data_IF_230259189673
#
_entry.id   IF_230259189673
#
_cell.length_a   1.000
_cell.length_b   1.000
_cell.length_c   1.000
_cell.angle_alpha   90.00
_cell.angle_beta   90.00
_cell.angle_gamma   90.00
#
_symmetry.space_group_name_H-M   'P 1'
#
loop_
_entity.id
_entity.type
_entity.pdbx_description
1 polymer ?
#
# COMPACT_ATOMS: atom_id res chain seq x y z
N UNK A 1 8.33 60.24 -19.17
CA UNK A 1 7.73 58.68 -17.80
C UNK A 1 7.23 58.03 -18.67
N UNK A 2 8.03 56.67 -18.88
CA UNK A 2 7.89 55.17 -19.59
C UNK A 2 7.51 54.30 -17.80
N UNK A 3 6.04 54.11 -17.75
CA UNK A 3 5.36 53.11 -17.24
C UNK A 3 6.26 51.73 -17.32
N UNK A 4 6.75 51.35 -16.27
CA UNK A 4 7.03 49.71 -16.36
C UNK A 4 5.51 48.50 -16.85
N UNK A 5 5.94 47.75 -17.75
CA UNK A 5 4.73 46.84 -18.18
C UNK A 5 5.14 45.61 -17.27
N UNK A 6 4.20 45.35 -16.29
CA UNK A 6 4.08 43.60 -15.65
C UNK A 6 3.63 43.06 -16.88
N UNK A 7 5.18 42.10 -16.84
CA UNK A 7 5.16 40.68 -17.69
C UNK A 7 4.62 39.83 -16.32
N UNK A 8 3.30 39.80 -16.62
CA UNK A 8 2.47 38.16 -15.79
C UNK A 8 3.06 37.16 -16.38
N UNK A 9 3.95 36.48 -15.73
CA UNK A 9 4.46 34.95 -15.85
C UNK A 9 3.11 34.08 -15.42
N UNK A 10 2.02 34.25 -16.70
CA UNK A 10 1.16 32.49 -16.12
C UNK A 10 2.44 31.56 -16.11
N UNK A 11 2.76 30.98 -14.87
CA UNK A 11 2.61 29.46 -14.28
C UNK A 11 2.11 28.88 -14.25
N UNK A 12 2.49 27.99 -15.70
CA UNK A 12 1.34 27.13 -15.84
C UNK A 12 1.88 25.78 -15.22
N UNK A 13 1.19 25.43 -13.98
CA UNK A 13 1.37 24.31 -13.67
C UNK A 13 1.81 23.39 -14.16
N UNK A 14 2.76 22.77 -14.63
CA UNK A 14 3.11 21.51 -14.90
C UNK A 14 2.78 20.64 -13.81
N UNK A 15 1.50 19.78 -13.54
CA UNK A 15 0.98 18.66 -12.56
C UNK A 15 2.33 18.39 -12.13
N UNK A 16 3.31 18.18 -11.02
CA UNK A 16 4.15 16.89 -10.50
C UNK A 16 3.71 15.54 -11.09
N UNK A 17 4.72 14.81 -11.73
CA UNK A 17 3.74 13.49 -11.73
C UNK A 17 3.88 12.82 -10.74
N UNK A 18 3.73 12.95 -9.57
CA UNK A 18 3.15 12.55 -8.40
C UNK A 18 1.86 12.53 -7.67
N UNK A 19 0.77 12.85 -8.92
CA UNK A 19 -0.41 13.28 -9.01
C UNK A 19 -1.40 12.36 -9.16
N UNK A 20 -0.89 11.36 -9.64
CA UNK A 20 -2.35 10.33 -10.31
C UNK A 20 -2.39 8.93 -9.40
N UNK A 21 -3.50 8.71 -9.07
CA UNK A 21 -4.20 7.19 -8.27
C UNK A 21 -3.45 6.17 -9.82
N UNK A 22 -2.71 5.07 -9.23
CA UNK A 22 -3.28 3.67 -9.92
C UNK A 22 -4.20 2.78 -9.79
N UNK A 23 -4.98 2.05 -9.96
CA UNK A 23 -5.82 1.41 -9.94
C UNK A 23 -6.04 0.18 -10.74
N UNK A 24 -6.61 -1.04 -10.66
CA UNK A 24 -7.52 -1.95 -11.26
C UNK A 24 -8.54 -1.61 -11.78
N UNK A 25 -9.12 -1.35 -13.03
CA UNK A 25 -10.61 -2.04 -13.46
C UNK A 25 -10.68 -3.31 -14.60
N UNK A 26 -12.12 -3.22 -13.72
CA UNK A 26 -12.54 -4.58 -14.70
C UNK A 26 -13.39 -4.60 -16.06
N UNK A 27 -13.62 -3.12 -16.37
CA UNK A 27 -14.14 -2.29 -17.50
C UNK A 27 -14.08 -3.22 -18.98
N UNK A 28 -13.02 -3.87 -18.99
CA UNK A 28 -13.34 -4.51 -20.43
C UNK A 28 -13.51 -6.19 -20.61
N UNK A 29 -13.34 -6.78 -19.03
CA UNK A 29 -14.03 -8.24 -18.35
C UNK A 29 -12.46 -8.76 -18.01
N UNK A 30 -11.75 -8.16 -17.59
CA UNK A 30 -10.49 -8.13 -17.04
C UNK A 30 -9.84 -7.49 -16.36
N UNK A 31 -9.18 -7.41 -15.64
CA UNK A 31 -8.43 -6.45 -14.67
C UNK A 31 -6.98 -6.12 -15.03
N UNK A 32 -7.09 -4.48 -15.69
CA UNK A 32 -6.28 -4.04 -16.05
C UNK A 32 -5.80 -2.62 -15.66
N UNK A 33 -4.79 -2.53 -15.59
CA UNK A 33 -3.84 -1.39 -14.38
C UNK A 33 -4.29 -0.16 -15.13
N UNK A 34 -5.19 0.78 -14.71
CA UNK A 34 -5.44 2.02 -14.85
C UNK A 34 -4.56 3.58 -13.80
N UNK A 35 -4.50 4.44 -14.39
CA UNK A 35 -4.03 5.72 -13.86
C UNK A 35 -5.24 6.83 -14.24
N UNK A 36 -5.71 7.51 -13.25
CA UNK A 36 -6.47 8.16 -12.98
C UNK A 36 -5.73 9.69 -12.73
N UNK A 37 -6.15 10.63 -13.43
CA UNK A 37 -5.80 12.34 -12.80
C UNK A 37 -7.01 12.41 -11.73
N UNK A 38 -6.67 12.72 -10.80
CA UNK A 38 -7.48 13.01 -9.48
C UNK A 38 -7.91 14.28 -9.29
N UNK A 39 -8.19 15.46 -10.15
CA UNK A 39 -8.88 16.52 -10.62
C UNK A 39 -9.42 16.59 -11.38
N UNK A 40 -9.03 16.46 -12.43
CA UNK A 40 -10.01 16.05 -13.98
C UNK A 40 -10.69 14.56 -13.87
N UNK A 41 -10.58 13.68 -13.01
CA UNK A 41 -11.00 12.65 -13.39
C UNK A 41 -10.60 11.35 -14.88
N UNK A 42 -9.86 12.38 -15.38
CA UNK A 42 -9.42 11.36 -16.74
C UNK A 42 -8.76 10.21 -16.55
N UNK A 43 -9.30 8.94 -16.91
CA UNK A 43 -8.39 7.61 -16.19
C UNK A 43 -8.05 7.36 -17.63
N UNK A 44 -6.70 6.62 -17.84
CA UNK A 44 -5.69 6.08 -19.01
C UNK A 44 -5.52 4.77 -18.51
N UNK A 45 -5.99 3.79 -19.50
CA UNK A 45 -5.32 2.27 -19.39
C UNK A 45 -3.96 2.76 -19.18
N UNK A 46 -3.07 1.52 -18.69
CA UNK A 46 -1.57 1.27 -18.67
C UNK A 46 -1.46 -0.10 -19.13
N UNK A 47 -2.54 -0.70 -19.37
CA UNK A 47 -1.91 -2.33 -19.94
C UNK A 47 -3.55 -2.36 -20.62
N UNK A 48 -3.68 -3.56 -21.42
CA UNK A 48 -4.55 -3.53 -22.02
C UNK A 48 -4.41 -4.76 -23.14
N UNK A 49 -4.95 -5.95 -22.22
CA UNK A 49 -4.68 -7.46 -23.06
C UNK A 49 -5.47 -7.98 -22.21
N UNK A 50 -5.45 -9.43 -22.66
CA UNK A 50 -6.67 -10.55 -22.62
C UNK A 50 -5.66 -11.58 -21.17
N UNK A 51 -5.13 -10.87 -20.21
CA UNK A 51 -4.50 -11.33 -19.31
C UNK A 51 -5.07 -10.40 -17.95
N UNK A 52 -5.26 -10.95 -16.57
CA UNK A 52 -5.57 -10.71 -15.17
C UNK A 52 -4.18 -9.16 -14.96
N UNK A 53 -4.40 -7.97 -14.79
CA UNK A 53 -3.10 -7.13 -14.17
C UNK A 53 -3.51 -6.97 -13.10
N UNK A 54 -2.68 -7.11 -11.95
CA UNK A 54 -3.59 -6.47 -10.86
C UNK A 54 -2.48 -5.97 -9.89
N UNK A 55 -2.56 -5.66 -8.25
CA UNK A 55 -1.86 -5.06 -7.36
C UNK A 55 -0.53 -3.69 -7.61
N UNK A 56 -1.45 -3.15 -8.30
CA UNK A 56 -0.49 -1.91 -8.70
C UNK A 56 0.26 -0.76 -7.73
N UNK A 57 1.81 -0.65 -8.11
CA UNK A 57 2.30 0.48 -7.04
C UNK A 57 3.08 1.11 -6.88
N UNK A 58 2.98 2.18 -7.06
CA UNK A 58 3.93 2.90 -8.19
C UNK A 58 5.03 3.31 -7.53
N UNK A 59 6.58 3.66 -8.13
CA UNK A 59 7.48 3.55 -7.93
C UNK A 59 7.81 4.67 -7.23
N UNK A 60 8.82 4.65 -5.98
CA UNK A 60 8.84 6.11 -5.37
C UNK A 60 9.53 7.63 -5.95
N UNK A 61 9.60 7.26 -7.24
CA UNK A 61 10.19 8.93 -8.24
C UNK A 61 8.32 9.01 -8.83
N UNK A 62 7.75 8.44 -9.03
CA UNK A 62 6.49 8.35 -9.54
C UNK A 62 6.67 8.05 -10.98
N UNK A 63 7.49 7.31 -11.92
CA UNK A 63 7.57 7.21 -13.41
C UNK A 63 7.48 5.88 -13.71
N UNK A 64 7.39 4.68 -12.73
CA UNK A 64 7.06 3.39 -13.04
C UNK A 64 5.97 2.81 -12.25
N UNK A 65 5.14 1.95 -12.48
CA UNK A 65 4.39 0.71 -11.49
C UNK A 65 4.21 -0.53 -11.95
N UNK A 66 5.02 -1.09 -10.79
CA UNK A 66 5.30 -2.60 -10.42
C UNK A 66 3.60 -2.98 -10.36
N UNK A 67 3.46 -4.17 -11.07
CA UNK A 67 2.28 -5.27 -10.52
C UNK A 67 2.04 -6.22 -10.75
N UNK A 68 1.29 -6.93 -10.61
CA UNK A 68 1.03 -8.59 -10.77
C UNK A 68 0.11 -9.23 -12.46
N UNK A 69 0.79 -9.92 -12.88
CA UNK A 69 0.20 -10.20 -14.25
C UNK A 69 0.24 -11.46 -14.33
N UNK A 70 -1.00 -12.30 -15.28
CA UNK A 70 -1.29 -14.01 -15.33
C UNK A 70 -0.75 -14.33 -16.81
N UNK A 71 -0.61 -12.93 -17.66
CA UNK A 71 -0.28 -13.33 -19.15
C UNK A 71 0.70 -14.73 -19.20
N UNK A 72 1.61 -15.80 -18.48
CA UNK A 72 2.41 -16.23 -18.94
C UNK A 72 1.59 -17.50 -18.22
N UNK A 73 1.03 -17.74 -17.92
CA UNK A 73 0.51 -18.33 -16.79
C UNK A 73 0.43 -18.74 -15.37
N UNK A 74 1.38 -18.49 -14.99
CA UNK A 74 1.74 -17.84 -13.71
C UNK A 74 1.82 -16.49 -13.48
N UNK A 75 1.59 -16.01 -12.06
CA UNK A 75 1.49 -14.90 -11.87
C UNK A 75 2.95 -14.21 -11.78
N UNK A 76 3.25 -13.27 -12.27
CA UNK A 76 4.66 -12.40 -12.31
C UNK A 76 4.28 -11.23 -12.50
N UNK A 77 5.88 -10.57 -11.58
CA UNK A 77 5.77 -9.26 -11.02
C UNK A 77 6.29 -8.53 -12.52
N UNK A 78 5.57 -7.53 -13.26
CA UNK A 78 5.92 -6.85 -14.45
C UNK A 78 6.10 -5.18 -13.90
N UNK A 79 6.51 -4.45 -14.66
CA UNK A 79 6.43 -3.11 -14.46
C UNK A 79 6.36 -1.96 -15.69
N UNK A 80 5.71 -1.32 -15.98
CA UNK A 80 5.26 -0.39 -16.90
C UNK A 80 5.63 1.40 -16.62
N UNK A 81 5.71 1.76 -17.30
CA UNK A 81 6.02 3.42 -17.40
C UNK A 81 4.65 3.73 -17.28
N UNK A 82 4.31 5.03 -16.64
CA UNK A 82 3.24 6.34 -16.09
C UNK A 82 2.27 6.04 -17.30
N UNK A 83 3.11 5.71 -18.37
CA UNK A 83 2.18 6.01 -19.95
C UNK A 83 1.73 4.48 -20.67
N UNK A 84 1.90 3.68 -19.73
CA UNK A 84 1.99 2.44 -20.64
C UNK A 84 3.31 2.38 -21.79
N UNK A 85 4.07 2.90 -22.23
CA UNK A 85 4.77 2.91 -23.38
C UNK A 85 5.70 1.47 -22.98
N UNK A 86 6.13 1.42 -22.40
CA UNK A 86 7.32 0.23 -21.55
C UNK A 86 6.90 -0.59 -20.54
N UNK A 87 6.58 -1.99 -21.01
CA UNK A 87 6.73 -2.72 -19.84
C UNK A 87 7.83 -3.99 -20.08
N UNK A 88 8.01 -4.41 -18.96
CA UNK A 88 9.24 -5.17 -18.64
C UNK A 88 8.68 -6.31 -17.69
N UNK A 89 8.25 -7.74 -17.69
CA UNK A 89 8.48 -8.68 -17.32
C UNK A 89 9.34 -9.03 -16.25
N UNK A 90 9.68 -8.66 -15.14
CA UNK A 90 10.62 -9.02 -14.03
C UNK A 90 11.02 -10.19 -13.40
N UNK A 91 9.76 -11.08 -13.39
CA UNK A 91 10.13 -12.40 -13.03
C UNK A 91 9.48 -13.08 -14.16
N UNK A 92 9.95 -14.38 -13.96
CA UNK A 92 9.86 -16.22 -15.03
C UNK A 92 10.10 -17.13 -14.71
N UNK A 93 10.18 -17.34 -13.18
CA UNK A 93 10.37 -18.51 -12.69
C UNK A 93 9.00 -19.39 -12.36
N UNK A 94 9.04 -20.68 -11.89
CA UNK A 94 8.02 -21.47 -11.39
C UNK A 94 7.54 -21.33 -10.65
N UNK A 95 6.07 -21.07 -10.37
CA UNK A 95 5.18 -20.58 -9.35
C UNK A 95 4.92 -18.67 -9.30
N UNK A 96 3.96 -18.61 -8.52
CA UNK A 96 3.28 -17.33 -8.83
C UNK A 96 3.91 -15.95 -7.37
N UNK A 97 4.03 -15.07 -8.23
CA UNK A 97 5.12 -13.79 -7.74
C UNK A 97 4.13 -12.83 -7.79
N UNK A 98 4.20 -12.49 -6.55
CA UNK A 98 2.90 -11.50 -5.81
C UNK A 98 3.33 -10.43 -4.97
N UNK A 99 2.35 -9.70 -4.36
CA UNK A 99 2.18 -8.51 -3.89
C UNK A 99 3.94 -7.68 -4.07
N UNK A 100 4.10 -7.15 -5.20
CA UNK A 100 5.33 -6.41 -5.35
C UNK A 100 5.32 -5.06 -4.48
N UNK A 101 6.68 -4.38 -4.26
CA UNK A 101 6.65 -3.68 -2.80
C UNK A 101 8.17 -2.96 -3.71
N UNK A 102 8.27 -2.04 -3.65
CA UNK A 102 9.46 -1.07 -4.28
C UNK A 102 10.50 -0.78 -2.98
N UNK A 103 11.55 -0.77 -3.16
CA UNK A 103 12.39 0.22 -2.24
C UNK A 103 12.43 1.65 -1.61
N UNK A 104 12.39 2.06 -0.52
CA UNK A 104 12.26 3.70 -0.71
C UNK A 104 13.31 4.54 -1.57
N UNK A 105 14.29 3.94 -2.00
CA UNK A 105 15.33 4.29 -3.14
C UNK A 105 15.34 4.28 -4.54
N UNK A 106 14.26 3.43 -5.11
CA UNK A 106 12.97 2.76 -5.78
C UNK A 106 14.64 1.72 -7.08
N UNK A 107 15.60 0.94 -6.18
CA UNK A 107 16.37 0.64 -6.92
C UNK A 107 16.16 -0.98 -6.74
N UNK A 108 15.15 -1.59 -5.44
CA UNK A 108 15.00 -2.87 -5.42
C UNK A 108 13.55 -3.01 -5.57
N UNK A 109 12.90 -4.30 -5.69
CA UNK A 109 11.80 -4.86 -5.65
C UNK A 109 11.51 -5.76 -4.87
N UNK A 110 10.86 -5.47 -3.71
CA UNK A 110 10.42 -6.80 -2.84
C UNK A 110 8.95 -7.37 -3.47
N UNK A 111 9.25 -8.94 -3.09
CA UNK A 111 7.95 -9.26 -3.74
C UNK A 111 7.36 -10.84 -2.89
N UNK A 112 6.83 -11.83 -3.24
CA UNK A 112 6.15 -12.94 -2.33
C UNK A 112 6.13 -13.64 -3.42
N UNK A 113 7.17 -15.23 -3.50
CA UNK A 113 7.08 -16.08 -4.48
C UNK A 113 6.74 -17.71 -3.77
N UNK A 114 5.90 -18.37 -4.06
CA UNK A 114 5.85 -19.66 -3.44
C UNK A 114 6.84 -20.55 -4.07
N UNK A 115 8.27 -20.10 -5.36
CA UNK A 115 8.82 -21.14 -6.12
C UNK A 115 9.50 -22.14 -5.60
N UNK A 116 9.88 -21.98 -4.14
CA UNK A 116 10.22 -22.82 -3.55
C UNK A 116 9.35 -24.28 -2.31
N UNK A 117 7.83 -23.80 -2.28
CA UNK A 117 6.76 -24.64 -1.64
C UNK A 117 6.19 -24.23 -0.66
N UNK A 118 6.62 -23.07 -0.24
CA UNK A 118 5.75 -22.32 0.40
C UNK A 118 6.01 -20.64 0.15
N UNK A 119 5.30 -19.90 0.79
CA UNK A 119 5.11 -17.91 0.41
C UNK A 119 6.44 -17.62 1.24
N UNK A 120 7.15 -17.17 0.30
CA UNK A 120 8.69 -16.69 0.91
C UNK A 120 8.64 -15.09 0.61
N UNK A 121 9.81 -14.17 1.32
CA UNK A 121 10.01 -12.60 0.41
C UNK A 121 11.39 -13.28 -0.36
N UNK A 122 11.39 -12.56 -1.51
CA UNK A 122 12.36 -12.37 -2.22
C UNK A 122 12.28 -10.95 -2.51
N UNK A 123 14.10 -10.53 -3.09
CA UNK A 123 14.38 -9.26 -3.25
C UNK A 123 14.69 -9.68 -4.51
N UNK A 124 14.78 -8.48 -5.74
CA UNK A 124 15.86 -8.12 -7.21
C UNK A 124 15.92 -6.78 -7.27
N UNK A 125 16.49 -6.39 -8.12
CA UNK A 125 16.99 -5.35 -8.60
C UNK A 125 16.05 -4.88 -9.72
N UNK A 126 15.85 -4.08 -9.81
CA UNK A 126 14.84 -3.28 -10.67
C UNK A 126 15.10 -2.89 -12.00
N UNK A 127 16.16 -3.23 -12.17
CA UNK A 127 16.92 -3.70 -14.16
C UNK A 127 16.69 -5.20 -14.19
N UNK A 128 16.34 -6.01 -13.86
CA UNK A 128 15.84 -7.16 -13.78
C UNK A 128 17.00 -8.35 -13.72
N UNK A 129 17.53 -7.76 -12.47
CA UNK A 129 18.68 -8.92 -11.71
C UNK A 129 17.87 -10.19 -11.10
N UNK A 130 19.04 -11.49 -11.01
CA UNK A 130 18.26 -12.75 -10.31
C UNK A 130 17.62 -12.33 -9.08
N UNK A 131 16.48 -12.64 -8.58
CA UNK A 131 15.75 -13.16 -7.52
C UNK A 131 16.61 -13.71 -6.64
N UNK A 132 16.74 -12.27 -4.81
CA UNK A 132 17.41 -13.63 -4.15
C UNK A 132 16.39 -13.82 -2.74
N UNK A 133 16.23 -14.82 -2.50
CA UNK A 133 15.64 -15.44 -1.48
C UNK A 133 15.93 -14.74 -0.21
N UNK A 134 14.90 -14.08 0.62
CA UNK A 134 15.29 -13.40 1.93
C UNK A 134 14.95 -14.21 2.75
N UNK A 135 13.72 -14.79 3.08
CA UNK A 135 13.22 -15.57 3.71
C UNK A 135 13.04 -17.14 3.65
N UNK A 136 13.53 -18.06 4.66
CA UNK A 136 13.74 -19.75 4.03
C UNK A 136 12.84 -20.62 5.25
N UNK A 137 12.00 -20.28 5.67
CA UNK A 137 11.30 -20.90 6.91
C UNK A 137 9.95 -21.60 6.38
N UNK A 138 9.63 -22.29 6.94
CA UNK A 138 8.29 -23.48 6.67
C UNK A 138 6.95 -22.65 6.66
N UNK A 139 6.92 -22.03 7.61
CA UNK A 139 5.59 -20.94 7.36
C UNK A 139 5.84 -20.08 6.03
N UNK A 140 4.21 -19.74 5.47
CA UNK A 140 3.99 -18.87 4.96
C UNK A 140 4.42 -17.36 5.25
N UNK A 141 5.60 -16.27 4.74
CA UNK A 141 5.81 -15.39 4.70
C UNK A 141 4.64 -14.38 4.04
N UNK A 142 4.44 -13.05 4.53
CA UNK A 142 3.08 -12.53 3.92
C UNK A 142 3.93 -10.83 3.99
N UNK A 143 3.85 -10.27 3.00
CA UNK A 143 4.54 -9.20 2.42
C UNK A 143 4.20 -8.22 3.41
N UNK A 144 4.95 -7.11 4.24
CA UNK A 144 4.35 -6.00 4.62
C UNK A 144 4.80 -4.40 4.41
N UNK A 145 5.98 -3.84 4.95
CA UNK A 145 6.37 -2.87 4.23
C UNK A 145 7.71 -2.47 4.58
N UNK A 146 8.40 -1.56 3.78
CA UNK A 146 9.91 -1.02 3.88
C UNK A 146 9.67 -0.07 5.23
N UNK A 147 11.05 0.03 5.92
CA UNK A 147 11.74 1.22 6.73
C UNK A 147 11.68 2.08 5.63
N UNK A 148 11.19 3.33 5.80
CA UNK A 148 11.97 4.80 5.26
C UNK A 148 13.22 4.51 4.63
N UNK A 149 13.95 4.68 5.73
CA UNK A 149 15.64 4.54 5.22
C UNK A 149 15.63 3.24 4.73
N UNK A 150 15.23 2.37 3.98
CA UNK A 150 15.46 1.03 3.45
C UNK A 150 15.85 -0.07 3.97
N UNK A 151 16.50 0.03 5.76
CA UNK A 151 17.45 -0.51 6.50
C UNK A 151 16.42 -2.13 6.54
N UNK A 152 15.43 -2.00 6.79
CA UNK A 152 14.20 -2.81 7.31
C UNK A 152 13.59 -3.79 6.54
N UNK A 153 12.99 -4.51 6.12
CA UNK A 153 11.63 -5.18 5.30
C UNK A 153 11.32 -5.59 6.68
N UNK A 154 10.04 -5.12 6.39
CA UNK A 154 8.97 -5.65 7.37
C UNK A 154 7.76 -6.78 7.02
N UNK A 155 7.60 -7.89 7.41
CA UNK A 155 7.32 -8.83 7.07
C UNK A 155 6.21 -9.82 8.17
N UNK A 156 4.82 -10.26 7.88
CA UNK A 156 4.17 -11.31 8.76
C UNK A 156 4.34 -12.68 8.30
N UNK A 157 4.39 -13.51 9.76
CA UNK A 157 4.69 -15.00 9.44
C UNK A 157 3.50 -15.62 10.03
N UNK A 158 3.18 -16.85 9.40
CA UNK A 158 2.76 -17.66 9.67
C UNK A 158 2.50 -18.53 11.02
N UNK A 159 1.79 -19.77 10.81
CA UNK A 159 2.81 -21.39 11.81
C UNK A 159 2.47 -20.73 13.03
N UNK A 160 3.48 -21.48 14.13
CA UNK A 160 2.97 -22.20 15.39
C UNK A 160 3.38 -20.65 15.92
N UNK A 161 3.02 -20.84 18.02
CA UNK A 161 3.23 -19.38 17.95
C UNK A 161 4.77 -19.17 18.42
N UNK A 162 5.47 -19.91 18.24
CA UNK A 162 6.96 -19.73 18.30
C UNK A 162 7.62 -18.84 16.76
N UNK A 163 6.66 -19.01 16.11
CA UNK A 163 7.33 -18.36 14.97
C UNK A 163 6.52 -17.21 13.82
N UNK A 164 4.68 -17.22 14.43
CA UNK A 164 4.44 -16.33 14.00
C UNK A 164 4.58 -14.91 14.63
N UNK A 165 3.64 -13.96 13.78
CA UNK A 165 3.87 -12.58 14.44
C UNK A 165 4.22 -11.65 13.19
N UNK A 166 5.15 -10.95 13.69
CA UNK A 166 5.55 -9.72 12.70
C UNK A 166 7.51 -9.87 13.15
N UNK A 167 8.13 -9.92 11.94
CA UNK A 167 9.43 -10.02 11.83
C UNK A 167 9.81 -8.76 10.70
N UNK A 168 11.05 -8.16 11.38
CA UNK A 168 12.02 -7.59 10.82
C UNK A 168 13.03 -8.37 9.72
N UNK A 169 13.57 -7.95 8.61
CA UNK A 169 14.98 -8.37 8.11
C UNK A 169 15.39 -7.26 7.40
N UNK A 170 16.55 -7.03 7.57
CA UNK A 170 17.51 -6.45 6.39
C UNK A 170 17.82 -7.29 5.17
N UNK A 171 17.83 -6.01 3.83
CA UNK A 171 17.71 -6.77 2.75
C UNK A 171 19.02 -7.48 2.45
N UNK A 172 19.93 -7.28 3.17
CA UNK A 172 21.54 -8.20 2.82
C UNK A 172 21.26 -9.64 3.53
N UNK A 173 19.67 -9.78 4.29
CA UNK A 173 19.58 -10.79 4.57
C UNK A 173 20.53 -11.66 6.28
N UNK A 174 21.24 -10.82 6.50
CA UNK A 174 22.15 -10.91 7.66
C UNK A 174 21.41 -10.96 8.96
N UNK A 175 20.52 -9.55 9.45
CA UNK A 175 20.03 -9.51 10.63
C UNK A 175 17.69 -9.94 10.26
N UNK A 176 17.83 -10.51 11.07
CA UNK A 176 16.21 -11.01 11.56
C UNK A 176 15.97 -10.40 12.86
N UNK A 177 15.17 -10.39 13.04
CA UNK A 177 14.31 -9.82 14.56
C UNK A 177 12.93 -10.46 14.30
N UNK A 178 12.77 -11.22 15.20
CA UNK A 178 10.97 -11.68 15.41
C UNK A 178 10.77 -10.75 16.45
N UNK A 179 9.57 -9.56 15.82
CA UNK A 179 9.33 -8.36 17.13
C UNK A 179 8.07 -8.67 17.82
N UNK A 180 6.96 -9.46 16.77
CA UNK A 180 5.54 -10.19 18.16
C UNK A 180 5.51 -11.33 17.95
N UNK A 181 4.78 -12.03 18.99
CA UNK A 181 4.05 -13.57 18.77
C UNK A 181 3.07 -13.56 18.53
N UNK A 182 2.27 -12.70 18.14
CA UNK A 182 0.69 -13.19 18.11
C UNK A 182 0.30 -13.35 16.89
N UNK A 183 -0.91 -13.51 16.48
CA UNK A 183 -1.27 -13.41 15.56
C UNK A 183 -1.72 -11.94 14.22
N UNK A 184 -0.31 -11.60 14.20
CA UNK A 184 -0.29 -10.06 13.31
C UNK A 184 0.34 -10.29 11.96
N UNK A 185 -0.66 -8.90 11.67
CA UNK A 185 -0.24 -9.01 10.02
C UNK A 185 0.06 -7.49 9.55
N UNK A 186 -0.45 -7.38 8.20
CA UNK A 186 -0.66 -5.75 7.82
C UNK A 186 0.87 -5.02 8.05
N UNK A 187 1.65 -4.92 8.71
CA UNK A 187 2.67 -3.89 9.12
C UNK A 187 2.99 -3.01 8.01
N UNK A 188 2.70 -1.59 9.12
CA UNK A 188 3.07 -0.33 7.91
C UNK A 188 4.40 0.80 8.97
N UNK A 189 5.15 1.24 8.23
CA UNK A 189 6.13 1.70 8.40
C UNK A 189 5.55 3.60 8.87
N UNK A 190 6.15 3.85 9.89
CA UNK A 190 5.41 5.23 10.00
C UNK A 190 6.64 5.79 9.00
N UNK A 191 6.70 7.15 8.53
CA UNK A 191 7.34 8.23 8.00
C UNK A 191 8.55 8.43 8.42
N UNK A 192 8.87 8.51 9.64
CA UNK A 192 10.04 8.75 10.80
C UNK A 192 11.02 7.29 10.97
N UNK A 193 10.38 6.15 10.62
CA UNK A 193 10.84 4.90 10.62
C UNK A 193 10.84 4.25 12.34
N UNK A 194 10.27 5.46 12.93
CA UNK A 194 10.59 5.05 14.84
C UNK A 194 9.45 4.02 15.24
N UNK A 195 7.88 3.72 14.33
CA UNK A 195 6.85 3.07 14.64
C UNK A 195 6.04 1.77 13.74
N UNK A 196 5.97 1.24 13.85
CA UNK A 196 5.43 0.13 12.81
C UNK A 196 3.61 0.12 13.23
N UNK A 197 2.50 0.33 12.51
CA UNK A 197 1.20 0.16 12.77
C UNK A 197 1.10 -1.18 12.18
N UNK A 198 -0.01 -2.13 12.77
CA UNK A 198 -0.37 -3.29 12.05
C UNK A 198 -1.23 -3.90 12.77
N UNK A 199 -2.05 -5.02 12.33
CA UNK A 199 -3.62 -5.59 12.45
C UNK A 199 -3.07 -7.24 13.77
N UNK A 200 -3.68 -6.88 14.44
CA UNK A 200 -3.47 -8.17 15.55
C UNK A 200 -5.10 -8.87 15.78
N UNK A 201 -5.31 -10.47 15.51
CA UNK A 201 -6.39 -11.25 15.58
C UNK A 201 -6.48 -11.41 16.82
N UNK A 202 -7.41 -10.72 17.83
CA UNK A 202 -7.70 -10.90 18.80
C UNK A 202 -8.72 -12.16 19.28
N UNK A 203 -8.71 -13.58 18.58
CA UNK A 203 -9.46 -14.27 18.82
C UNK A 203 -10.73 -14.58 17.62
N UNK A 204 -10.94 -13.85 16.56
CA UNK A 204 -11.47 -13.52 15.49
C UNK A 204 -11.84 -11.88 15.55
N UNK A 205 -11.32 -11.15 16.52
CA UNK A 205 -11.62 -9.48 16.45
C UNK A 205 -10.57 -8.90 15.84
N UNK A 206 -10.47 -8.07 14.97
CA UNK A 206 -9.15 -7.20 13.99
C UNK A 206 -9.01 -6.03 14.78
N UNK A 207 -7.86 -5.59 15.63
CA UNK A 207 -7.31 -4.47 15.86
C UNK A 207 -6.23 -3.89 15.54
N UNK A 208 -5.58 -2.95 15.80
CA UNK A 208 -5.26 -2.07 15.20
C UNK A 208 -4.07 -1.85 16.47
N UNK A 209 -2.31 -2.20 16.08
CA UNK A 209 -1.42 -2.16 17.24
C UNK A 209 -0.55 -1.33 16.97
N UNK A 210 0.34 -0.67 17.65
CA UNK A 210 1.38 0.24 17.74
C UNK A 210 2.74 -0.49 18.09
N UNK A 211 3.93 -0.84 17.81
CA UNK A 211 4.87 -1.24 17.90
C UNK A 211 5.84 0.34 17.57
N UNK A 212 6.64 0.70 18.99
CA UNK A 212 7.64 1.63 18.85
C UNK A 212 8.44 1.37 19.36
N UNK A 213 9.99 1.43 18.84
CA UNK A 213 11.38 1.94 19.57
C UNK A 213 11.27 2.54 20.97
N UNK A 214 11.57 1.61 21.99
CA UNK A 214 12.32 2.46 23.19
C UNK A 214 13.19 3.75 22.77
N UNK A 215 13.22 4.69 23.36
CA UNK A 215 13.97 5.46 22.92
C UNK A 215 15.28 5.51 23.44
N UNK A 216 16.06 6.06 22.70
CA UNK A 216 17.21 5.70 22.19
C UNK A 216 17.84 3.87 22.10
N UNK A 217 16.61 3.14 21.72
CA UNK A 217 16.96 1.51 21.60
C UNK A 217 17.01 1.54 20.03
N UNK A 218 17.35 0.31 19.24
CA UNK A 218 16.98 0.04 18.15
C UNK A 218 15.58 -0.92 18.10
N UNK A 219 15.26 -1.83 16.67
CA UNK A 219 14.30 -2.58 16.64
C UNK A 219 15.04 -3.88 17.00
N UNK A 220 16.33 -4.03 17.22
CA UNK A 220 16.90 -5.67 17.68
C UNK A 220 16.63 -5.61 19.81
N UNK A 221 16.16 -4.64 19.95
CA UNK A 221 15.82 -4.01 21.63
C UNK A 221 14.23 -4.83 21.88
N UNK A 222 14.08 -4.50 22.99
CA UNK A 222 12.60 -4.64 23.45
C UNK A 222 11.80 -3.04 22.72
N UNK A 223 10.67 -3.41 22.54
CA UNK A 223 9.58 -2.30 21.30
C UNK A 223 8.66 -2.34 22.88
N UNK A 224 7.48 -1.48 22.84
CA UNK A 224 6.81 -1.24 22.96
C UNK A 224 5.53 -1.41 22.51
N UNK A 225 4.75 -2.18 22.91
CA UNK A 225 3.44 -2.54 22.01
C UNK A 225 2.22 -2.15 22.54
N UNK A 226 1.51 -0.67 21.94
CA UNK A 226 0.61 -0.19 22.27
C UNK A 226 -0.77 -0.78 21.23
N UNK A 227 -1.71 -0.93 22.33
CA UNK A 227 -3.29 -1.03 21.53
C UNK A 227 -3.90 0.02 20.85
N UNK A 228 -4.07 0.53 19.85
CA UNK A 228 -4.87 1.90 19.34
C UNK A 228 -6.51 1.38 18.97
N UNK A 229 -6.82 0.40 18.88
CA UNK A 229 -8.22 0.66 18.71
C UNK A 229 -8.82 -0.67 19.99
N UNK A 230 -10.23 -0.40 19.81
CA UNK A 230 -10.49 -1.41 20.92
C UNK A 230 -12.38 -1.66 20.70
N UNK A 231 -12.35 -2.12 20.01
CA UNK A 231 -14.33 -2.15 19.41
C UNK A 231 -14.43 -3.41 18.94
N UNK A 232 -15.52 -4.03 19.29
CA UNK A 232 -15.95 -5.24 19.07
C UNK A 232 -15.69 -5.95 17.65
N UNK A 233 -16.23 -4.64 16.65
CA UNK A 233 -15.87 -5.05 15.54
C UNK A 233 -14.45 -4.82 14.98
N UNK A 234 -14.09 -5.37 13.40
CA UNK A 234 -13.07 -5.52 12.78
C UNK A 234 -12.23 -3.95 12.97
N UNK A 235 -11.32 -3.52 13.10
CA UNK A 235 -10.35 -2.61 12.74
C UNK A 235 -8.82 -2.88 11.63
N UNK A 236 -9.54 -2.42 9.98
CA UNK A 236 -7.80 -3.26 9.70
C UNK A 236 -7.13 -2.20 8.60
N UNK A 237 -6.52 -2.28 7.63
CA UNK A 237 -6.21 -1.69 6.74
C UNK A 237 -5.36 -0.47 6.94
N UNK A 238 -4.68 -0.24 8.15
CA UNK A 238 -3.91 1.15 8.65
C UNK A 238 -3.04 1.31 7.64
N UNK A 239 -2.73 3.07 7.65
CA UNK A 239 -1.97 3.72 6.15
C UNK A 239 -1.77 5.14 7.28
N UNK A 240 -0.52 5.08 7.12
CA UNK A 240 0.15 6.46 8.03
C UNK A 240 0.07 7.59 6.85
N UNK A 241 -0.37 8.90 7.38
CA UNK A 241 -0.34 9.95 6.77
C UNK A 241 1.08 10.36 6.49
N UNK A 242 1.62 10.87 5.35
CA UNK A 242 3.00 10.99 4.65
C UNK A 242 3.92 12.27 5.86
N UNK A 243 2.78 13.21 6.81
CA UNK A 243 3.80 13.80 7.86
C UNK A 243 3.68 12.83 9.20
N UNK A 244 3.50 11.72 9.01
CA UNK A 244 3.33 10.85 10.47
C UNK A 244 2.26 11.18 11.34
N UNK A 245 1.10 12.42 11.48
CA UNK A 245 0.69 13.00 12.41
C UNK A 245 -0.50 11.96 12.44
N UNK A 246 -1.15 11.14 11.76
CA UNK A 246 -2.45 10.67 11.49
C UNK A 246 -2.43 9.22 10.98
N UNK A 247 -3.15 8.12 11.41
CA UNK A 247 -3.29 6.94 10.68
C UNK A 247 -5.22 6.71 10.21
N UNK A 248 -4.82 6.80 8.88
CA UNK A 248 -6.54 6.21 8.52
C UNK A 248 -6.32 4.67 8.50
N UNK A 249 -7.74 4.20 8.53
CA UNK A 249 -8.22 3.04 8.71
C UNK A 249 -9.39 2.61 8.43
N UNK A 250 -9.59 1.22 8.13
CA UNK A 250 -11.05 0.79 8.01
C UNK A 250 -11.53 0.28 9.07
N UNK A 251 -12.58 0.69 9.62
CA UNK A 251 -13.64 -0.03 10.74
C UNK A 251 -15.14 -0.35 10.50
N UNK A 252 -15.52 -1.39 10.83
CA UNK A 252 -16.80 -1.72 10.69
C UNK A 252 -17.29 -2.04 11.58
N UNK A 253 -17.38 -0.76 12.94
CA UNK A 253 -18.22 -0.18 14.08
C UNK A 253 -19.61 -0.09 13.65
N UNK A 254 -19.51 0.23 12.38
CA UNK A 254 -20.59 1.08 12.39
C UNK A 254 -22.06 0.18 11.46
N UNK A 255 -21.35 -1.02 11.37
CA UNK A 255 -22.32 -2.36 10.41
C UNK A 255 -21.78 -2.22 9.29
N UNK A 256 -21.02 -1.20 8.54
CA UNK A 256 -20.21 -1.72 6.96
C UNK A 256 -19.01 -1.01 7.61
N UNK A 257 -17.96 -1.47 6.57
CA UNK A 257 -16.65 -0.40 6.06
C UNK A 257 -16.64 0.69 6.20
N UNK A 258 -16.03 1.60 6.74
CA UNK A 258 -16.14 3.04 6.88
C UNK A 258 -14.71 3.65 7.14
N UNK A 259 -14.60 4.62 6.37
CA UNK A 259 -12.92 4.89 6.81
C UNK A 259 -12.86 5.88 8.28
N UNK A 260 -12.02 5.74 8.87
CA UNK A 260 -11.60 6.69 10.22
C UNK A 260 -10.09 7.09 9.81
N UNK A 261 -10.35 8.16 10.90
CA UNK A 261 -8.69 8.45 10.96
C UNK A 261 -8.29 9.12 12.74
N UNK A 262 -7.18 8.87 12.67
CA UNK A 262 -6.60 8.96 14.33
C UNK A 262 -5.77 9.40 14.36
N UNK A 263 -5.09 9.90 15.72
CA UNK A 263 -4.22 10.60 15.74
C UNK A 263 -2.91 9.63 15.85
N UNK A 264 -1.71 9.65 16.01
CA UNK A 264 -0.63 8.47 15.57
C UNK A 264 -0.59 7.56 17.04
N UNK A 265 -0.96 8.23 18.26
CA UNK A 265 -1.18 8.03 19.49
C UNK A 265 -2.58 6.46 19.46
N UNK A 266 -3.30 6.55 18.56
CA UNK A 266 -4.47 6.24 18.95
C UNK A 266 -5.40 7.11 19.30
N UNK A 267 -5.26 8.37 19.59
CA UNK A 267 -6.39 9.16 20.11
C UNK A 267 -7.14 9.75 19.14
N UNK A 268 -8.34 10.60 19.35
CA UNK A 268 -9.00 11.44 18.25
C UNK A 268 -9.45 10.46 17.38
N UNK A 269 -10.29 9.32 17.11
CA UNK A 269 -10.74 8.56 16.37
C UNK A 269 -11.84 9.31 15.48
N UNK A 270 -11.60 9.94 14.53
CA UNK A 270 -12.74 10.11 13.62
C UNK A 270 -13.55 9.19 12.41
N UNK A 271 -14.93 9.41 12.45
CA UNK A 271 -14.85 8.74 11.01
C UNK A 271 -15.10 9.84 9.98
N UNK A 272 -14.61 9.53 9.17
CA UNK A 272 -14.74 10.61 7.76
C UNK A 272 -15.66 9.55 6.75
N UNK A 273 -15.84 8.60 6.60
CA UNK A 273 -16.99 8.14 5.34
C UNK A 273 -18.46 7.99 6.32
N UNK A 274 -19.44 8.28 6.13
CA UNK A 274 -20.77 7.60 6.71
C UNK A 274 -21.80 7.56 5.74
N UNK A 275 -21.92 6.66 4.68
CA UNK A 275 -22.77 6.16 3.66
C UNK A 275 -23.07 4.95 3.84
N UNK A 276 -23.90 4.52 3.21
CA UNK A 276 -24.39 2.59 3.99
C UNK A 276 -24.17 1.47 3.21
N UNK A 277 -22.71 2.04 2.52
CA UNK A 277 -21.93 1.19 1.73
C UNK A 277 -20.42 1.33 2.17
N UNK A 278 -19.67 -0.17 1.78
CA UNK A 278 -18.39 -0.87 2.11
C UNK A 278 -17.46 0.61 1.59
N UNK A 279 -16.97 1.06 2.20
CA UNK A 279 -15.91 2.19 1.64
C UNK A 279 -14.67 1.50 2.78
N UNK A 280 -13.13 1.32 1.73
CA UNK A 280 -12.29 0.31 2.09
C UNK A 280 -11.28 0.96 1.67
N UNK A 281 -9.90 0.79 1.70
CA UNK A 281 -8.37 0.61 1.06
C UNK A 281 -8.12 2.48 1.22
N UNK A 282 -7.98 2.83 1.77
CA UNK A 282 -7.83 4.24 1.90
C UNK A 282 -6.05 4.38 1.62
N UNK A 283 -5.77 4.87 1.20
CA UNK A 283 -4.66 5.49 0.30
C UNK A 283 -4.22 7.49 0.64
N UNK A 284 -2.96 7.52 1.00
CA UNK A 284 -2.82 9.07 1.00
C UNK A 284 -2.47 9.59 0.03
N UNK A 285 -2.62 10.82 -0.46
CA UNK A 285 -1.72 11.56 -1.54
C UNK A 285 -0.64 11.98 -1.40
N UNK A 286 0.42 12.18 -1.70
CA UNK A 286 1.95 12.12 -1.42
C UNK A 286 2.14 13.66 -0.70
N UNK A 287 1.75 14.36 -0.41
CA UNK A 287 1.08 15.83 -0.17
C UNK A 287 0.51 15.55 1.50
N UNK A 288 -0.41 14.53 1.36
CA UNK A 288 -1.10 14.57 2.83
C UNK A 288 -2.52 15.11 3.34
N UNK A 289 -2.81 15.88 1.68
CA UNK A 289 -3.95 16.58 1.81
C UNK A 289 -5.27 16.16 1.72
N UNK A 290 -5.01 14.76 1.03
CA UNK A 290 -5.85 13.91 0.25
C UNK A 290 -6.06 12.98 0.64
N UNK A 291 -7.22 11.87 0.33
CA UNK A 291 -6.98 10.49 0.52
C UNK A 291 -8.10 10.00 -0.74
N UNK A 292 -7.54 8.82 -1.45
CA UNK A 292 -8.61 7.66 -2.51
C UNK A 292 -8.75 6.75 -1.37
N UNK A 293 -10.17 5.75 -1.65
CA UNK A 293 -10.63 4.61 -1.57
C UNK A 293 -11.46 4.08 -2.48
N UNK A 294 -11.48 3.07 -2.19
CA UNK A 294 -13.09 2.57 -2.95
C UNK A 294 -14.03 2.51 -2.14
N UNK A 295 -15.30 2.88 -2.93
CA UNK A 295 -16.83 2.77 -2.64
C UNK A 295 -17.58 2.21 -2.98
N UNK A 296 -18.20 0.91 -2.47
CA UNK A 296 -19.43 0.50 -3.03
C UNK A 296 -20.70 1.23 -3.11
N UNK A 297 -21.28 2.32 -3.23
CA UNK A 297 -21.94 3.03 -2.64
C UNK A 297 -22.83 3.06 -3.65
N UNK A 298 -22.57 2.37 -5.61
CA UNK A 298 -23.24 2.70 -6.10
C UNK A 298 -23.12 1.41 -6.95
N UNK A 299 -22.27 0.17 -6.57
CA UNK A 299 -22.69 -1.43 -6.38
C UNK A 299 -21.06 -1.68 -6.48
N UNK A 300 -20.63 -1.97 -8.19
CA UNK A 300 -19.22 -2.35 -7.61
C UNK A 300 -18.85 -1.32 -7.33
N UNK A 301 -17.08 -1.61 -6.90
CA UNK A 301 -16.36 -0.72 -5.93
C UNK A 301 -16.13 0.58 -7.57
N UNK A 302 -15.67 1.62 -6.61
CA UNK A 302 -15.34 3.28 -7.44
C UNK A 302 -14.39 3.28 -6.80
N UNK A 303 -13.54 4.17 -7.37
CA UNK A 303 -13.11 5.01 -6.81
C UNK A 303 -13.27 5.92 -6.49
N UNK A 304 -13.01 6.67 -5.28
CA UNK A 304 -13.42 8.25 -4.59
C UNK A 304 -12.09 8.70 -4.25
N UNK A 305 -12.24 10.20 -4.20
CA UNK A 305 -11.41 10.93 -3.29
C UNK A 305 -12.33 12.07 -2.29
N UNK A 306 -11.62 12.52 -1.13
CA UNK A 306 -11.62 13.57 -0.01
C UNK A 306 -10.31 14.03 0.17
N UNK A 307 -11.08 14.80 0.78
CA UNK A 307 -9.95 15.90 1.76
C UNK A 307 -9.72 14.87 2.89
N UNK A 308 -8.50 15.42 3.69
CA UNK A 308 -7.90 14.59 4.73
C UNK A 308 -8.85 15.19 5.93
N UNK A 309 -9.59 15.57 6.06
CA UNK A 309 -11.27 15.89 7.12
C UNK A 309 -12.25 15.40 6.59
N UNK A 310 -12.06 14.19 5.80
CA UNK A 310 -13.35 13.49 5.24
C UNK A 310 -14.07 14.57 4.32
N UNK A 311 -13.90 15.94 4.09
CA UNK A 311 -14.78 16.93 3.05
C UNK A 311 -14.63 16.54 1.84
N UNK A 312 -15.21 17.33 1.00
CA UNK A 312 -14.98 17.12 -0.48
C UNK A 312 -15.47 15.90 -1.55
N UNK A 313 -15.80 15.04 -0.30
CA UNK A 313 -15.66 13.13 -1.12
C UNK A 313 -16.79 13.37 -2.64
N UNK A 314 -15.86 12.83 -3.85
CA UNK A 314 -16.35 12.91 -4.99
C UNK A 314 -15.87 11.35 -5.91
N UNK A 315 -16.63 10.95 -6.43
CA UNK A 315 -16.51 9.76 -7.20
C UNK A 315 -15.81 10.19 -8.37
N UNK A 316 -14.41 9.44 -8.63
CA UNK A 316 -13.63 9.61 -9.72
C UNK A 316 -13.75 8.60 -11.04
N UNK A 317 -14.22 7.22 -10.78
CA UNK A 317 -14.59 6.17 -11.71
C UNK A 317 -16.54 5.73 -11.32
N UNK A 318 -16.59 6.04 -12.97
CA UNK A 318 -18.28 6.06 -12.84
C UNK A 318 -18.85 5.09 -13.87
N UNK A 319 -17.85 4.07 -14.48
CA UNK A 319 -18.24 2.46 -15.12
C UNK A 319 -19.12 2.14 -14.56
N UNK A 320 -19.64 0.71 -15.14
CA UNK A 320 -20.25 -0.36 -14.40
C UNK A 320 -19.75 -1.01 -13.74
N UNK A 321 -18.12 -1.68 -13.73
CA UNK A 321 -17.17 -2.19 -14.00
C UNK A 321 -17.01 -2.24 -12.17
N UNK A 322 -15.90 -3.31 -11.59
CA UNK A 322 -14.97 -3.01 -10.26
C UNK A 322 -13.39 -2.22 -10.81
N UNK A 323 -13.76 -1.39 -9.51
CA UNK A 323 -12.42 -0.74 -9.67
C UNK A 323 -12.04 -0.74 -8.40
N UNK A 324 -10.43 -1.39 -7.99
CA UNK A 324 -9.96 -1.22 -6.60
C UNK A 324 -8.58 -1.64 -6.66
N UNK A 325 -8.11 -1.40 -5.60
CA UNK A 325 -6.65 -1.29 -5.35
C UNK A 325 -6.07 0.13 -5.47
N UNK A 326 -6.47 0.94 -5.26
CA UNK A 326 -5.62 2.11 -5.78
C UNK A 326 -4.37 2.25 -4.55
N UNK A 327 -3.56 3.34 -5.48
CA UNK A 327 -2.41 3.43 -5.12
C UNK A 327 -1.88 5.26 -5.86
N UNK A 328 -1.73 5.84 -4.65
CA UNK A 328 -1.16 7.30 -4.76
C UNK A 328 0.45 8.18 -4.88
#
# INVERSE_FOLDING_TARGET
MLAPLALMLLLIGCGSSADKITFVSEVDGDAEIYVIDPDSGEATPLTDNHSSDTDPVWSPDGKQIAYVSDESGDLEINVVDRKGELTSRLTNIPGDDLAPLWSPDGGELAFISNQDGNAEVYLMTTDGGRPVRITAEEPDDRMGDWSPDGVWLAFARGGSSDERGLWLRNPDGVNLVHLTTENDFDPVWSPDGKEIVFVRDLEGNLDLFLASRLKDGTWQDEVQLTRLTQHEEDDLAPTWSPNGDFVAFVSFRDGNGEIYIMESDGSRQLRLTTNGADDLDPVWSPDGNRMAFVSHLYGPGEIFIMDDDGGNQRRLTTNDAEDYSPDW
#
